data_IF_499652505594
#
_entry.id   IF_499652505594
#
_cell.length_a   1.000
_cell.length_b   1.000
_cell.length_c   1.000
_cell.angle_alpha   90.00
_cell.angle_beta   90.00
_cell.angle_gamma   90.00
#
_symmetry.space_group_name_H-M   'P 1'
#
loop_
_entity.id
_entity.type
_entity.pdbx_description
1 polymer ?
#
# COMPACT_ATOMS: atom_id res chain seq x y z
N UNK A 1 -72.00 -31.71 22.31
CA UNK A 1 -70.30 -31.27 21.66
C UNK A 1 -69.39 -32.75 23.17
N UNK A 2 -69.17 -33.93 22.27
CA UNK A 2 -68.94 -34.88 23.52
C UNK A 2 -66.92 -34.77 23.35
N UNK A 3 -66.38 -35.62 24.85
CA UNK A 3 -65.27 -35.83 24.57
C UNK A 3 -64.60 -37.36 23.72
N UNK A 4 -64.03 -37.56 23.77
CA UNK A 4 -62.89 -38.72 23.95
C UNK A 4 -61.74 -39.30 22.64
N UNK A 5 -60.45 -39.55 23.03
CA UNK A 5 -59.83 -40.27 22.72
C UNK A 5 -60.19 -42.00 22.83
N UNK A 6 -59.65 -42.78 22.02
CA UNK A 6 -58.30 -43.48 21.67
C UNK A 6 -58.02 -44.24 20.75
N UNK A 7 -57.00 -44.46 20.48
CA UNK A 7 -56.00 -45.42 19.58
C UNK A 7 -56.48 -46.96 19.05
N UNK A 8 -56.02 -47.75 18.27
CA UNK A 8 -54.47 -48.28 18.17
C UNK A 8 -53.88 -48.62 16.84
N UNK A 9 -53.04 -48.64 16.55
CA UNK A 9 -52.69 -50.37 16.10
C UNK A 9 -51.74 -50.48 14.78
N UNK A 10 -50.75 -51.08 13.90
CA UNK A 10 -50.07 -51.62 13.57
C UNK A 10 -49.75 -50.82 12.28
N UNK A 11 -48.34 -51.37 11.90
CA UNK A 11 -47.88 -52.44 11.95
C UNK A 11 -46.76 -52.86 10.48
N UNK A 12 -45.70 -52.94 11.05
CA UNK A 12 -43.99 -52.99 9.84
C UNK A 12 -42.65 -53.31 10.51
N UNK A 13 -42.82 -54.74 10.80
CA UNK A 13 -40.99 -55.73 10.88
C UNK A 13 -40.36 -55.48 9.70
N UNK A 14 -39.38 -55.74 9.23
CA UNK A 14 -38.34 -56.47 10.28
C UNK A 14 -37.00 -56.43 9.86
N UNK A 15 -35.79 -56.35 10.12
CA UNK A 15 -34.83 -57.14 9.96
C UNK A 15 -33.98 -57.64 8.60
N UNK A 16 -32.34 -57.06 9.03
CA UNK A 16 -31.56 -58.01 8.42
C UNK A 16 -31.49 -58.73 7.08
N UNK A 17 -30.33 -57.64 6.65
CA UNK A 17 -28.63 -58.27 6.69
C UNK A 17 -28.48 -58.79 5.28
N UNK A 18 -26.99 -59.27 5.15
CA UNK A 18 -25.89 -60.32 4.28
C UNK A 18 -26.47 -59.20 2.22
N UNK A 19 -24.93 -59.04 1.81
CA UNK A 19 -23.97 -59.50 1.84
C UNK A 19 -23.35 -60.35 0.51
N UNK A 20 -22.91 -59.29 0.12
CA UNK A 20 -21.99 -60.31 -1.62
C UNK A 20 -20.93 -59.29 -1.57
N UNK A 21 -19.38 -59.42 -1.81
CA UNK A 21 -18.65 -59.83 -2.88
C UNK A 21 -19.00 -59.95 -4.39
N UNK A 22 -18.47 -58.74 -5.12
CA UNK A 22 -16.86 -59.25 -5.44
C UNK A 22 -16.69 -58.22 -7.05
N UNK A 23 -15.19 -57.77 -7.65
CA UNK A 23 -14.02 -58.05 -7.22
C UNK A 23 -13.24 -57.33 -7.40
N UNK A 24 -11.27 -57.74 -6.66
CA UNK A 24 -10.40 -56.98 -7.09
C UNK A 24 -10.26 -57.28 -8.44
N UNK A 25 -9.31 -55.82 -9.49
CA UNK A 25 -8.14 -57.04 -10.22
C UNK A 25 -7.24 -55.34 -10.18
N UNK A 26 -6.22 -56.14 -9.69
CA UNK A 26 -4.81 -54.97 -9.69
C UNK A 26 -4.48 -55.06 -11.49
N UNK A 27 -3.47 -53.61 -11.01
CA UNK A 27 -2.53 -53.54 -11.76
C UNK A 27 -1.57 -52.21 -11.65
N UNK A 28 -0.17 -52.36 -11.25
CA UNK A 28 0.85 -52.01 -11.12
C UNK A 28 0.99 -50.76 -12.20
N UNK A 29 1.96 -49.81 -11.93
CA UNK A 29 2.99 -48.70 -12.60
C UNK A 29 2.62 -47.36 -12.42
N UNK A 30 3.06 -46.47 -12.14
CA UNK A 30 4.50 -46.01 -11.24
C UNK A 30 5.24 -44.98 -11.15
N UNK A 31 5.36 -44.54 -9.84
CA UNK A 31 5.70 -43.22 -9.22
C UNK A 31 6.72 -42.63 -10.46
N UNK A 32 6.29 -40.98 -10.56
CA UNK A 32 6.68 -40.28 -11.80
C UNK A 32 7.17 -39.51 -10.77
N UNK A 33 8.48 -39.12 -10.82
CA UNK A 33 9.36 -38.18 -10.03
C UNK A 33 9.02 -37.02 -10.37
N UNK A 34 8.85 -35.78 -9.82
CA UNK A 34 9.24 -34.26 -10.77
C UNK A 34 10.81 -34.46 -10.99
N UNK A 35 10.92 -33.75 -12.53
CA UNK A 35 12.13 -34.17 -13.00
C UNK A 35 13.03 -32.74 -12.62
N UNK A 36 14.30 -32.61 -12.22
CA UNK A 36 14.77 -31.60 -11.87
C UNK A 36 15.18 -31.19 -13.29
N UNK A 37 15.29 -29.64 -14.25
CA UNK A 37 15.74 -29.45 -15.44
C UNK A 37 16.75 -28.67 -14.83
N UNK A 38 18.07 -29.87 -14.37
CA UNK A 38 19.40 -29.51 -14.80
C UNK A 38 19.43 -28.80 -16.07
N UNK A 39 20.00 -27.68 -15.96
CA UNK A 39 20.88 -26.88 -17.49
C UNK A 39 21.99 -27.09 -18.03
N UNK A 40 21.84 -28.35 -19.12
CA UNK A 40 22.92 -28.86 -20.00
C UNK A 40 23.88 -27.96 -20.31
N UNK A 41 25.07 -27.03 -20.09
CA UNK A 41 25.86 -26.29 -20.72
C UNK A 41 26.94 -27.17 -21.28
N UNK A 42 27.01 -26.89 -22.73
CA UNK A 42 27.34 -27.41 -23.87
C UNK A 42 28.88 -26.88 -23.04
N UNK A 43 29.84 -27.86 -23.44
CA UNK A 43 31.20 -27.50 -23.17
C UNK A 43 32.10 -27.50 -24.24
N UNK A 44 32.89 -26.50 -24.98
CA UNK A 44 33.15 -26.65 -26.19
C UNK A 44 34.96 -26.77 -25.72
N UNK A 45 35.39 -27.54 -26.53
CA UNK A 45 36.95 -27.78 -26.35
C UNK A 45 37.90 -26.85 -27.39
N UNK A 46 38.55 -25.67 -27.41
CA UNK A 46 38.98 -25.31 -28.24
C UNK A 46 40.53 -26.41 -28.79
N UNK A 47 41.47 -25.86 -29.92
CA UNK A 47 42.14 -26.97 -30.82
C UNK A 47 43.23 -26.91 -29.55
N UNK A 48 43.45 -26.45 -28.22
CA UNK A 48 44.57 -26.78 -27.46
C UNK A 48 44.63 -27.17 -26.02
N UNK A 49 42.91 -28.00 -25.93
CA UNK A 49 42.50 -28.70 -25.31
C UNK A 49 41.90 -27.81 -23.51
N UNK A 50 41.90 -26.92 -23.31
CA UNK A 50 40.77 -26.51 -22.53
C UNK A 50 39.70 -25.99 -22.03
N UNK A 51 38.71 -26.00 -21.19
CA UNK A 51 37.37 -26.26 -21.25
C UNK A 51 37.40 -24.49 -20.70
N UNK A 52 35.81 -24.33 -21.27
CA UNK A 52 35.00 -22.56 -21.59
C UNK A 52 33.95 -23.15 -21.00
N UNK A 53 33.32 -22.36 -20.46
CA UNK A 53 31.70 -21.95 -20.39
C UNK A 53 31.72 -21.10 -21.57
N UNK A 54 30.85 -21.39 -22.65
CA UNK A 54 30.62 -20.67 -23.94
C UNK A 54 29.45 -19.37 -23.38
N UNK A 55 29.22 -18.43 -23.52
CA UNK A 55 28.28 -17.73 -23.26
C UNK A 55 27.20 -17.90 -24.52
N UNK A 56 26.04 -16.96 -24.33
CA UNK A 56 24.91 -17.03 -25.16
C UNK A 56 24.89 -16.28 -26.84
N UNK A 57 25.42 -16.68 -27.91
CA UNK A 57 25.29 -16.11 -28.55
C UNK A 57 23.63 -15.62 -28.99
N UNK A 58 23.88 -14.35 -28.96
CA UNK A 58 22.09 -13.22 -29.25
C UNK A 58 22.35 -13.58 -31.02
N UNK A 59 21.11 -14.46 -31.26
CA UNK A 59 20.90 -14.83 -32.65
C UNK A 59 20.61 -13.31 -33.51
N UNK A 60 21.25 -13.27 -34.88
CA UNK A 60 21.06 -11.71 -35.51
C UNK A 60 19.49 -12.03 -36.18
N UNK A 61 18.51 -11.03 -36.38
CA UNK A 61 17.71 -11.10 -37.15
C UNK A 61 17.40 -11.23 -38.40
N UNK A 62 16.59 -12.21 -38.75
CA UNK A 62 16.43 -12.47 -40.50
C UNK A 62 15.73 -10.96 -41.02
N UNK A 63 16.17 -10.62 -42.15
CA UNK A 63 15.73 -9.67 -43.47
C UNK A 63 14.42 -10.00 -43.55
N UNK A 64 13.51 -9.34 -43.70
CA UNK A 64 12.46 -9.09 -43.90
C UNK A 64 10.73 -8.77 -43.69
N UNK A 65 10.92 -7.78 -43.01
CA UNK A 65 9.70 -6.74 -42.86
C UNK A 65 10.04 -5.05 -43.37
N UNK A 66 9.03 -4.47 -43.80
CA UNK A 66 9.02 -3.22 -44.01
C UNK A 66 9.28 -2.04 -42.89
N UNK A 67 10.21 -1.52 -43.24
CA UNK A 67 10.68 -0.47 -41.87
C UNK A 67 9.45 0.56 -42.42
N UNK A 68 8.59 0.92 -41.06
CA UNK A 68 7.65 1.69 -41.14
C UNK A 68 8.33 3.07 -40.41
N UNK A 69 8.35 4.19 -41.10
CA UNK A 69 8.98 5.73 -40.17
C UNK A 69 8.17 6.21 -39.20
N UNK A 70 8.98 6.41 -37.59
CA UNK A 70 8.27 6.79 -37.16
C UNK A 70 7.53 8.36 -37.42
N UNK A 71 6.64 8.75 -36.88
CA UNK A 71 6.26 10.08 -36.95
C UNK A 71 7.56 11.15 -36.10
N UNK A 72 7.78 11.74 -36.94
CA UNK A 72 9.08 12.83 -36.50
C UNK A 72 7.82 13.56 -35.55
N UNK A 73 8.04 14.11 -34.20
CA UNK A 73 7.72 14.74 -33.22
C UNK A 73 7.76 16.51 -33.75
N UNK A 74 6.77 16.77 -34.04
CA UNK A 74 6.47 18.28 -34.09
C UNK A 74 7.06 19.19 -33.44
N UNK A 75 8.25 19.86 -33.63
CA UNK A 75 8.40 21.43 -33.11
C UNK A 75 7.40 21.98 -32.41
N UNK A 76 7.82 22.05 -30.95
CA UNK A 76 6.51 23.15 -30.89
C UNK A 76 6.90 24.93 -31.37
N UNK A 77 6.06 25.51 -31.41
CA UNK A 77 5.90 26.67 -32.01
C UNK A 77 6.35 27.67 -30.80
N UNK A 78 7.54 28.38 -30.77
CA UNK A 78 8.18 29.26 -29.99
C UNK A 78 6.96 30.83 -30.08
N UNK A 79 5.97 30.67 -28.77
CA UNK A 79 5.38 32.04 -28.55
C UNK A 79 6.68 33.25 -28.38
N UNK A 80 5.82 34.09 -29.06
CA UNK A 80 6.99 35.57 -28.90
C UNK A 80 7.02 35.85 -27.41
N UNK A 81 8.09 36.21 -26.72
CA UNK A 81 8.67 36.75 -25.38
C UNK A 81 8.18 38.07 -25.42
N UNK A 82 7.04 38.16 -24.74
CA UNK A 82 6.59 39.75 -24.48
C UNK A 82 8.21 40.35 -23.61
N UNK A 83 8.45 40.94 -24.04
CA UNK A 83 9.34 41.92 -23.29
C UNK A 83 8.56 43.00 -22.29
N UNK A 84 8.23 42.92 -21.13
CA UNK A 84 7.62 44.06 -19.85
C UNK A 84 8.92 44.17 -18.80
N UNK A 85 9.91 44.92 -19.96
CA UNK A 85 10.63 46.02 -18.47
C UNK A 85 10.05 46.28 -16.87
N UNK A 86 9.79 45.74 -16.13
CA UNK A 86 9.42 46.30 -14.75
C UNK A 86 10.57 47.18 -14.35
N UNK A 87 9.90 48.60 -14.50
CA UNK A 87 10.77 49.64 -13.88
C UNK A 87 10.31 49.61 -11.90
N UNK A 88 11.05 49.63 -10.96
CA UNK A 88 10.17 49.94 -9.51
C UNK A 88 9.99 51.69 -9.62
N UNK A 89 8.80 51.13 -9.10
CA UNK A 89 8.88 52.83 -8.38
C UNK A 89 8.78 53.15 -6.69
N UNK A 90 8.37 54.56 -6.95
CA UNK A 90 9.15 54.38 -5.11
C UNK A 90 8.25 54.06 -4.16
N UNK A 91 8.17 53.35 -2.94
CA UNK A 91 7.52 52.76 -2.08
C UNK A 91 6.83 53.92 -1.32
N UNK A 92 5.68 53.71 -0.20
CA UNK A 92 4.95 54.57 0.64
C UNK A 92 5.54 54.36 1.42
N UNK A 93 5.69 55.36 2.35
CA UNK A 93 6.59 56.13 3.45
C UNK A 93 6.31 54.83 4.67
N UNK A 94 6.73 54.51 5.97
CA UNK A 94 7.07 54.33 7.21
C UNK A 94 5.95 55.44 7.96
N UNK A 95 4.96 54.91 8.45
CA UNK A 95 4.05 55.80 9.56
C UNK A 95 4.56 55.51 10.79
N UNK A 96 5.53 57.07 11.42
CA UNK A 96 6.06 56.88 12.79
C UNK A 96 4.92 56.88 13.76
N UNK A 97 5.03 55.82 15.02
CA UNK A 97 4.24 55.90 15.88
C UNK A 97 4.56 57.23 16.71
N UNK A 98 4.27 57.67 17.55
CA UNK A 98 4.58 58.41 18.70
C UNK A 98 4.06 57.69 19.88
N UNK A 99 5.39 58.18 20.50
CA UNK A 99 5.51 57.70 22.58
C UNK A 99 4.37 58.22 23.30
N UNK A 100 3.62 57.24 23.77
CA UNK A 100 2.79 57.98 24.65
C UNK A 100 3.03 56.48 25.54
N UNK A 101 3.66 57.09 26.70
CA UNK A 101 3.78 56.01 28.44
C UNK A 101 2.41 55.65 28.70
N UNK A 102 2.25 53.92 29.02
CA UNK A 102 1.07 53.83 30.11
C UNK A 102 1.95 53.59 30.63
N UNK A 103 1.09 53.59 31.96
CA UNK A 103 2.09 53.10 33.28
C UNK A 103 1.90 51.84 34.15
N UNK A 104 2.75 51.10 34.02
CA UNK A 104 3.31 49.69 34.93
C UNK A 104 2.42 49.38 35.92
N UNK A 105 1.13 49.27 35.79
CA UNK A 105 0.13 48.21 37.08
C UNK A 105 0.77 46.76 37.74
N UNK A 106 1.73 46.41 38.67
CA UNK A 106 2.43 45.27 39.00
C UNK A 106 0.94 44.42 39.29
N UNK A 107 0.73 43.46 38.86
CA UNK A 107 -0.36 43.06 38.95
C UNK A 107 0.45 41.60 40.06
N UNK A 108 0.34 41.79 41.58
CA UNK A 108 1.42 40.60 42.47
C UNK A 108 0.80 39.32 41.62
N UNK A 109 1.74 38.61 41.01
CA UNK A 109 1.06 36.87 41.03
C UNK A 109 0.83 36.16 42.70
N UNK A 110 -0.15 36.04 43.27
CA UNK A 110 -0.13 34.79 44.06
C UNK A 110 0.64 33.46 43.43
N UNK A 111 1.09 32.52 43.85
CA UNK A 111 1.29 30.99 43.71
C UNK A 111 0.68 30.44 44.28
N UNK A 112 -0.62 29.78 43.22
CA UNK A 112 -1.41 28.71 43.02
C UNK A 112 -0.31 27.73 42.11
N UNK A 113 -1.22 26.49 42.78
CA UNK A 113 -0.20 25.72 42.72
C UNK A 113 -0.68 25.26 41.06
N UNK A 114 0.69 25.12 40.47
CA UNK A 114 0.28 24.77 39.04
C UNK A 114 -0.58 23.38 38.82
N UNK A 115 -1.32 23.53 38.36
CA UNK A 115 -2.37 22.01 37.43
C UNK A 115 -1.34 21.26 36.86
N UNK A 116 -0.83 19.64 37.57
CA UNK A 116 0.03 18.94 37.08
C UNK A 116 -0.90 18.28 35.82
N UNK A 117 -0.98 18.60 34.59
CA UNK A 117 -1.20 18.09 33.68
C UNK A 117 -0.58 16.52 33.58
N UNK A 118 -1.37 15.30 33.68
CA UNK A 118 -0.60 14.26 33.55
C UNK A 118 -0.37 14.35 32.04
N UNK A 119 0.99 13.99 32.07
CA UNK A 119 2.14 13.67 30.82
C UNK A 119 1.06 12.74 29.78
N UNK A 120 0.77 13.15 28.92
CA UNK A 120 0.16 12.32 27.85
C UNK A 120 1.14 11.04 27.55
N UNK A 121 0.74 10.01 27.87
CA UNK A 121 1.55 8.76 27.99
C UNK A 121 1.27 9.01 26.54
N UNK A 122 2.70 8.07 25.48
CA UNK A 122 2.21 7.79 23.91
C UNK A 122 1.32 7.37 23.80
N UNK A 123 0.52 8.03 23.27
CA UNK A 123 -1.19 7.01 22.62
C UNK A 123 -0.16 6.38 21.01
N UNK A 124 0.02 5.32 20.86
CA UNK A 124 0.32 4.75 19.38
C UNK A 124 -1.03 4.77 18.68
N UNK A 125 -1.47 6.34 18.70
CA UNK A 125 -3.13 6.48 18.24
C UNK A 125 -2.27 7.32 17.09
N UNK A 126 -3.00 7.14 15.39
CA UNK A 126 -2.71 8.24 14.37
C UNK A 126 -3.65 8.80 14.12
N UNK A 127 -3.71 10.20 14.29
CA UNK A 127 -4.66 10.68 13.89
C UNK A 127 -4.93 11.15 12.02
N UNK A 128 -5.88 11.37 11.86
CA UNK A 128 -6.53 11.31 10.39
C UNK A 128 -7.15 12.16 10.08
N UNK A 129 -7.01 13.31 9.50
CA UNK A 129 -7.94 14.39 9.07
C UNK A 129 -9.17 13.53 7.81
N UNK A 130 -10.46 13.87 7.86
CA UNK A 130 -11.35 13.47 7.02
C UNK A 130 -11.76 14.60 6.94
N UNK A 131 -11.24 15.14 5.72
CA UNK A 131 -11.28 16.58 5.28
C UNK A 131 -12.54 16.46 4.02
N UNK A 132 -13.56 17.12 4.01
CA UNK A 132 -14.52 16.89 3.09
C UNK A 132 -14.44 18.19 1.97
N UNK A 133 -13.91 17.74 0.66
CA UNK A 133 -13.07 16.36 0.22
C UNK A 133 -12.46 16.05 0.75
N UNK A 134 -11.73 14.33 1.09
CA UNK A 134 -10.55 14.24 2.01
C UNK A 134 -9.52 14.82 0.67
N UNK A 135 -7.66 15.02 1.30
CA UNK A 135 -6.89 15.16 0.85
C UNK A 135 -6.75 13.85 -0.10
N UNK A 136 -6.32 14.08 -1.51
CA UNK A 136 -6.43 12.89 -2.39
C UNK A 136 -4.99 11.98 -2.39
N UNK A 137 -4.22 10.53 -2.64
CA UNK A 137 -3.02 10.03 -2.49
C UNK A 137 -2.25 11.23 -3.05
N UNK A 138 -2.79 11.52 -4.82
CA UNK A 138 -1.66 12.15 -5.22
C UNK A 138 -1.30 13.33 -4.57
N UNK A 139 -1.82 14.04 -4.05
CA UNK A 139 -1.62 15.32 -3.54
C UNK A 139 -0.47 15.23 -2.22
N UNK A 140 -1.26 13.98 -1.13
CA UNK A 140 -0.77 13.60 -0.04
C UNK A 140 1.43 13.35 -0.26
N UNK A 141 1.07 12.34 -1.40
CA UNK A 141 2.80 11.53 -1.73
C UNK A 141 3.83 12.97 -1.57
N UNK A 142 3.50 13.80 -2.12
CA UNK A 142 4.64 14.64 -2.36
C UNK A 142 4.74 15.71 -1.01
N UNK A 143 4.02 15.41 0.05
CA UNK A 143 4.61 16.06 1.68
C UNK A 143 5.20 14.84 2.42
N UNK A 144 5.18 13.52 1.69
CA UNK A 144 5.94 12.96 2.76
C UNK A 144 7.24 12.95 2.80
N UNK A 145 7.96 12.62 3.39
CA UNK A 145 9.49 12.65 3.72
C UNK A 145 10.13 11.95 4.48
N UNK A 146 11.66 11.18 4.03
CA UNK A 146 12.56 10.86 4.24
C UNK A 146 14.07 10.76 3.92
N UNK A 147 14.65 11.23 4.45
CA UNK A 147 15.99 11.54 4.19
C UNK A 147 16.27 12.72 3.75
N UNK A 148 15.44 13.85 4.32
CA UNK A 148 14.99 15.01 2.99
C UNK A 148 14.52 14.77 2.12
N UNK A 149 14.10 14.16 1.25
CA UNK A 149 13.95 13.89 -0.04
C UNK A 149 12.09 13.47 0.11
N UNK A 150 11.41 14.24 -1.00
CA UNK A 150 9.99 14.63 -0.88
C UNK A 150 9.59 13.17 -1.84
N UNK A 151 8.72 12.89 -1.12
CA UNK A 151 8.32 11.58 -1.75
C UNK A 151 6.90 11.71 -3.16
N UNK A 152 6.41 10.78 -3.58
CA UNK A 152 5.99 10.64 -5.07
C UNK A 152 5.22 9.37 -5.11
N UNK A 153 4.35 9.17 -6.35
CA UNK A 153 3.67 8.32 -6.85
C UNK A 153 4.35 7.98 -7.84
N UNK A 154 4.18 6.32 -7.97
CA UNK A 154 5.28 5.61 -9.26
C UNK A 154 4.23 6.00 -10.63
N UNK A 155 5.15 6.47 -11.67
CA UNK A 155 4.56 7.00 -12.89
C UNK A 155 3.52 6.14 -13.61
N UNK A 156 3.55 4.49 -12.80
CA UNK A 156 2.39 3.78 -13.35
C UNK A 156 1.64 3.64 -12.55
N UNK A 157 1.07 4.27 -11.83
CA UNK A 157 -0.25 4.30 -11.37
C UNK A 157 -0.57 5.93 -10.91
N UNK A 158 -1.01 6.45 -12.38
CA UNK A 158 -1.75 7.59 -12.38
C UNK A 158 -3.02 7.86 -11.79
N UNK A 159 -3.94 6.60 -11.59
CA UNK A 159 -5.22 6.74 -11.21
C UNK A 159 -4.77 6.19 -9.55
N UNK A 160 -4.35 6.53 -8.61
CA UNK A 160 -3.94 6.17 -7.67
C UNK A 160 -4.77 6.63 -6.50
N UNK A 161 -5.52 7.99 -6.71
CA UNK A 161 -6.64 8.64 -6.22
C UNK A 161 -8.20 7.61 -6.16
N UNK A 162 -8.02 6.66 -7.05
CA UNK A 162 -8.85 5.88 -7.49
C UNK A 162 -9.45 5.00 -6.50
N UNK A 163 -7.94 4.42 -5.68
CA UNK A 163 -7.78 3.30 -4.89
C UNK A 163 -9.16 3.38 -3.26
N UNK A 164 -10.29 3.51 -3.31
CA UNK A 164 -10.95 3.63 -2.48
C UNK A 164 -10.76 2.62 -1.40
N UNK A 165 -11.61 3.27 -0.19
CA UNK A 165 -11.65 2.01 1.36
C UNK A 165 -12.65 0.93 0.27
N UNK A 166 -11.97 -0.24 1.50
CA UNK A 166 -12.74 -1.64 0.67
C UNK A 166 -12.90 -2.40 2.35
N UNK A 167 -14.18 -2.99 2.80
CA UNK A 167 -14.54 -3.80 3.62
C UNK A 167 -14.26 -3.05 5.04
N UNK A 168 -14.00 -2.02 5.16
CA UNK A 168 -13.77 -0.51 6.32
C UNK A 168 -14.52 0.31 5.90
N UNK A 169 -15.47 0.61 7.00
CA UNK A 169 -16.39 2.29 7.65
C UNK A 169 -15.58 2.85 7.99
N UNK A 170 -15.54 4.11 7.93
CA UNK A 170 -14.74 5.10 8.03
C UNK A 170 -15.48 5.91 9.38
N UNK A 171 -15.01 6.54 10.64
CA UNK A 171 -15.96 7.31 11.43
C UNK A 171 -15.89 8.72 10.88
N UNK A 172 -17.81 9.28 10.98
CA UNK A 172 -18.18 10.35 10.12
C UNK A 172 -17.10 11.56 11.41
N UNK A 173 -16.69 12.45 11.02
CA UNK A 173 -16.74 13.77 11.46
C UNK A 173 -15.34 14.19 10.69
N UNK A 174 -14.72 15.46 10.90
CA UNK A 174 -13.20 16.16 10.20
C UNK A 174 -12.43 14.92 10.19
N UNK A 175 -11.80 14.86 11.78
CA UNK A 175 -11.00 13.77 12.09
C UNK A 175 -11.43 12.63 12.60
N UNK A 176 -10.79 11.59 12.64
CA UNK A 176 -10.53 10.50 13.74
C UNK A 176 -9.35 9.60 14.00
N UNK A 177 -9.12 9.16 15.08
CA UNK A 177 -8.09 8.23 15.53
C UNK A 177 -8.26 7.00 15.21
N UNK A 178 -7.01 6.26 14.76
CA UNK A 178 -6.51 5.10 14.25
C UNK A 178 -5.85 4.86 15.06
N UNK A 179 -6.02 3.57 15.73
CA UNK A 179 -5.58 2.97 17.58
C UNK A 179 -5.35 1.92 17.24
N UNK A 180 -3.59 1.39 17.59
CA UNK A 180 -2.81 0.28 17.82
C UNK A 180 -2.45 -0.08 16.44
N UNK A 181 -1.25 1.23 15.88
CA UNK A 181 -1.16 0.78 14.91
C UNK A 181 -0.21 0.24 14.31
N UNK A 182 -0.25 -0.59 13.25
CA UNK A 182 1.26 -1.52 13.18
C UNK A 182 1.68 -2.13 12.08
N UNK A 183 3.16 -1.86 11.30
CA UNK A 183 3.21 -2.18 9.98
C UNK A 183 3.42 -3.44 9.39
N UNK A 184 3.17 -4.36 10.24
CA UNK A 184 2.79 -6.19 9.94
C UNK A 184 3.81 -6.76 9.60
N UNK A 185 5.59 -6.40 9.95
CA UNK A 185 6.59 -6.64 9.57
C UNK A 185 6.34 -8.55 9.61
N UNK A 186 5.85 -8.87 10.82
CA UNK A 186 5.38 -10.56 11.41
C UNK A 186 4.79 -10.89 9.89
N UNK A 187 4.52 -10.63 9.17
CA UNK A 187 3.77 -11.29 7.80
C UNK A 187 4.37 -10.54 6.77
N UNK A 188 5.68 -10.24 6.55
CA UNK A 188 7.28 -10.58 5.91
C UNK A 188 6.77 -11.95 4.79
N UNK A 189 6.95 -11.70 3.52
CA UNK A 189 7.15 -12.61 2.83
C UNK A 189 5.52 -13.73 2.41
N UNK A 190 4.70 -12.86 3.29
CA UNK A 190 3.22 -12.72 3.22
C UNK A 190 2.52 -12.40 1.42
N UNK A 191 1.64 -13.19 0.72
CA UNK A 191 0.73 -12.00 0.11
C UNK A 191 -0.50 -11.34 0.13
N UNK A 192 -0.79 -10.23 0.03
CA UNK A 192 -2.38 -9.50 0.81
C UNK A 192 -3.08 -10.62 0.82
N UNK A 193 -3.09 -11.74 -0.33
CA UNK A 193 -4.39 -12.78 -0.09
C UNK A 193 -4.44 -13.31 1.33
N UNK A 194 -3.20 -13.86 1.60
CA UNK A 194 -3.13 -14.19 2.52
C UNK A 194 -2.83 -13.78 4.06
N UNK A 195 -2.78 -12.45 4.04
CA UNK A 195 -2.39 -11.75 4.90
C UNK A 195 -3.90 -10.56 5.30
N UNK A 196 -5.11 -10.59 4.59
CA UNK A 196 -5.76 -10.28 4.72
C UNK A 196 -6.78 -11.09 5.70
N UNK A 197 -7.01 -12.17 5.57
CA UNK A 197 -7.92 -13.74 6.51
C UNK A 197 -7.38 -13.62 7.48
N UNK A 198 -6.04 -13.28 7.71
CA UNK A 198 -5.21 -13.62 8.71
C UNK A 198 -5.07 -12.34 9.65
N UNK A 199 -5.04 -11.31 9.54
CA UNK A 199 -5.48 -9.76 10.14
C UNK A 199 -6.96 -10.20 10.68
N UNK A 200 -7.81 -10.19 9.96
CA UNK A 200 -9.22 -10.52 9.92
C UNK A 200 -9.50 -11.48 11.18
N UNK A 201 -8.72 -12.46 11.17
CA UNK A 201 -8.97 -13.97 11.75
C UNK A 201 -8.24 -13.25 13.76
N UNK A 202 -7.50 -12.17 13.66
CA UNK A 202 -6.84 -11.38 14.60
C UNK A 202 -7.84 -10.09 15.47
N UNK A 203 -8.50 -10.16 14.34
CA UNK A 203 -9.68 -8.63 15.18
C UNK A 203 -8.72 -7.79 14.30
N UNK A 204 -7.65 -7.64 13.77
CA UNK A 204 -7.37 -6.54 12.89
C UNK A 204 -8.09 -5.83 11.52
N UNK A 205 -7.96 -4.86 11.46
CA UNK A 205 -8.41 -4.07 10.16
C UNK A 205 -7.28 -3.48 9.22
N UNK A 206 -6.80 -3.76 7.80
CA UNK A 206 -5.74 -3.26 7.06
C UNK A 206 -5.65 -2.00 7.10
N UNK A 207 -5.03 -0.94 7.08
CA UNK A 207 -4.56 0.69 6.93
C UNK A 207 -5.01 0.81 5.13
N UNK A 208 -5.85 2.05 5.02
CA UNK A 208 -6.04 2.76 4.23
C UNK A 208 -5.01 3.77 3.34
N UNK A 209 -4.35 3.41 2.28
CA UNK A 209 -3.45 3.96 1.55
C UNK A 209 -3.24 5.45 2.46
N UNK A 210 -4.13 6.03 2.06
CA UNK A 210 -4.51 7.84 2.97
C UNK A 210 -4.09 7.57 4.32
N UNK A 211 -4.35 6.79 5.75
CA UNK A 211 -3.78 6.61 6.74
C UNK A 211 -2.73 5.97 6.69
N UNK A 212 -1.97 5.07 6.04
CA UNK A 212 -0.44 4.89 5.50
C UNK A 212 0.45 6.20 5.25
N UNK A 213 -0.14 7.33 4.62
CA UNK A 213 0.02 8.31 4.22
C UNK A 213 0.26 8.98 5.58
N UNK A 214 -0.90 9.63 5.94
CA UNK A 214 -0.74 10.36 7.45
C UNK A 214 0.17 9.41 8.51
N UNK A 215 0.09 8.39 8.46
CA UNK A 215 1.43 7.78 9.09
C UNK A 215 2.69 8.08 9.28
N UNK A 216 2.89 8.16 7.99
CA UNK A 216 4.33 8.80 7.47
C UNK A 216 4.45 10.18 7.40
N UNK A 217 3.38 10.78 7.87
CA UNK A 217 3.62 12.35 7.39
C UNK A 217 3.73 12.65 8.99
N UNK A 218 3.13 11.75 9.89
CA UNK A 218 3.37 12.09 11.35
C UNK A 218 5.10 11.47 11.87
N UNK A 219 4.93 10.20 11.66
CA UNK A 219 6.36 9.28 11.92
C UNK A 219 6.59 9.06 11.11
N UNK A 220 8.03 10.07 10.25
CA UNK A 220 8.91 9.55 9.03
C UNK A 220 9.53 8.42 9.16
N UNK A 221 10.07 7.99 10.60
CA UNK A 221 11.00 6.71 11.01
C UNK A 221 10.46 5.46 10.68
N UNK A 222 8.78 5.93 10.68
CA UNK A 222 8.16 3.87 10.11
C UNK A 222 8.41 3.42 8.61
N UNK A 223 8.91 4.57 8.08
CA UNK A 223 9.63 3.66 6.96
C UNK A 223 11.34 3.51 6.97
N UNK A 224 11.36 2.37 7.10
CA UNK A 224 12.70 1.82 7.33
C UNK A 224 13.17 1.02 5.97
N UNK A 225 14.24 1.06 5.83
CA UNK A 225 15.17 0.30 4.56
C UNK A 225 14.78 -0.97 5.00
N UNK A 226 14.39 -1.59 4.03
CA UNK A 226 13.65 -3.08 3.87
C UNK A 226 12.43 -3.60 4.53
N UNK A 227 11.86 -2.70 5.89
CA UNK A 227 10.92 -2.81 6.65
C UNK A 227 10.11 -1.52 6.02
N UNK A 228 8.73 -1.59 5.58
CA UNK A 228 7.96 -1.05 4.59
C UNK A 228 6.66 -1.70 4.61
N UNK A 229 5.69 -0.96 4.34
CA UNK A 229 4.38 -1.98 3.98
C UNK A 229 3.31 -1.31 3.17
N UNK A 230 2.46 -2.68 2.70
CA UNK A 230 1.27 -2.44 2.32
C UNK A 230 -0.04 -1.52 2.52
N UNK A 231 -0.82 -1.05 2.40
CA UNK A 231 -2.04 -0.57 2.49
C UNK A 231 -3.36 -1.12 1.92
N UNK A 232 -3.67 -2.54 2.29
CA UNK A 232 -4.37 -3.40 1.63
C UNK A 232 -5.88 -2.82 1.74
N UNK A 233 -6.52 -2.47 2.45
CA UNK A 233 -8.04 -1.99 2.58
C UNK A 233 -8.56 -0.82 1.16
N UNK A 234 -7.28 -0.17 0.86
CA UNK A 234 -7.59 0.68 -0.65
C UNK A 234 -7.34 -0.22 -1.43
N UNK A 235 -8.48 -0.25 -2.53
CA UNK A 235 -8.12 -0.84 -3.73
C UNK A 235 -9.14 -0.43 -4.63
N UNK A 236 -8.65 -1.02 -6.02
CA UNK A 236 -9.38 0.26 -7.26
C UNK A 236 -10.39 -0.84 -7.36
N UNK A 237 -11.23 -0.91 -7.98
CA UNK A 237 -12.58 -1.30 -8.70
C UNK A 237 -12.87 -0.80 -10.34
N UNK A 238 -12.39 -2.10 -10.98
CA UNK A 238 -12.70 -1.46 -12.92
C UNK A 238 -13.75 -1.39 -13.05
N UNK A 239 -14.11 -0.51 -14.25
CA UNK A 239 -15.55 -0.49 -14.87
C UNK A 239 -16.20 -2.03 -15.27
N UNK A 240 -15.62 -3.19 -15.21
CA UNK A 240 -16.17 -4.43 -15.19
C UNK A 240 -16.74 -4.96 -14.18
N UNK A 241 -16.64 -4.49 -13.16
CA UNK A 241 -17.03 -4.50 -11.83
C UNK A 241 -15.81 -5.46 -10.87
N UNK A 242 -14.86 -6.05 -11.70
CA UNK A 242 -13.48 -6.75 -11.07
C UNK A 242 -12.68 -5.84 -10.31
N UNK A 243 -11.88 -6.44 -9.40
CA UNK A 243 -10.88 -5.63 -8.51
C UNK A 243 -9.72 -5.65 -9.74
N UNK A 244 -8.93 -4.48 -9.57
CA UNK A 244 -7.75 -4.20 -9.97
C UNK A 244 -6.99 -5.22 -9.08
N UNK A 245 -5.91 -5.76 -9.67
CA UNK A 245 -4.81 -6.60 -9.20
C UNK A 245 -4.05 -6.02 -8.46
N UNK A 246 -3.39 -4.86 -8.77
CA UNK A 246 -2.21 -3.76 -8.10
C UNK A 246 -3.01 -3.64 -6.72
N UNK A 247 -2.24 -3.39 -5.67
CA UNK A 247 -2.16 -3.10 -4.34
C UNK A 247 -1.28 -2.10 -3.88
N UNK A 248 -2.33 -1.07 -3.25
CA UNK A 248 -1.01 0.09 -2.58
C UNK A 248 -0.30 -0.38 -1.35
N UNK A 249 1.20 0.29 -1.62
CA UNK A 249 2.23 0.16 -1.40
C UNK A 249 2.76 1.34 -0.69
N UNK A 250 3.38 1.18 0.61
CA UNK A 250 4.30 3.07 0.57
C UNK A 250 5.50 2.07 1.40
N UNK A 251 6.76 2.69 0.53
CA UNK A 251 7.93 2.25 0.46
C UNK A 251 9.27 2.99 0.16
N UNK A 252 10.33 3.08 0.29
CA UNK A 252 11.97 3.68 0.02
C UNK A 252 12.64 3.53 -1.23
N UNK A 253 12.67 4.05 -2.28
CA UNK A 253 13.24 4.06 -3.47
C UNK A 253 14.28 3.66 -3.31
N UNK A 254 14.56 2.90 -4.89
CA UNK A 254 16.03 2.80 -4.65
C UNK A 254 16.46 2.97 -5.54
N UNK A 255 15.89 4.54 -6.43
CA UNK A 255 16.01 5.33 -7.40
C UNK A 255 16.61 4.42 -8.92
N UNK A 256 16.17 3.47 -9.06
CA UNK A 256 16.52 2.29 -9.85
C UNK A 256 15.30 2.69 -11.17
N UNK A 257 15.46 2.18 -12.19
CA UNK A 257 14.28 2.28 -13.18
C UNK A 257 13.71 3.19 -14.02
N UNK A 258 12.04 3.39 -13.79
CA UNK A 258 11.63 4.06 -13.83
C UNK A 258 11.54 5.49 -13.12
N UNK A 259 12.00 5.33 -11.66
CA UNK A 259 12.21 6.28 -10.54
C UNK A 259 12.97 7.02 -10.75
N UNK A 260 14.43 6.51 -11.46
CA UNK A 260 15.23 7.51 -11.74
C UNK A 260 16.28 7.61 -10.75
N UNK A 261 17.46 8.06 -10.91
CA UNK A 261 18.63 7.91 -9.26
C UNK A 261 18.47 9.00 -8.64
N UNK A 262 17.67 10.21 -9.20
CA UNK A 262 17.30 11.50 -8.64
C UNK A 262 16.26 11.21 -7.58
N UNK A 263 14.89 10.08 -7.28
CA UNK A 263 14.26 9.38 -6.00
C UNK A 263 14.78 8.41 -5.77
N UNK A 264 16.10 8.12 -5.64
CA UNK A 264 16.85 7.04 -4.21
C UNK A 264 16.82 7.62 -3.16
N UNK A 265 16.10 7.06 -2.12
CA UNK A 265 16.12 7.59 -0.61
C UNK A 265 14.23 8.46 -0.40
N UNK A 266 14.04 8.43 -1.73
CA UNK A 266 12.69 8.90 -1.33
C UNK A 266 11.59 7.94 -0.68
N UNK A 267 10.52 8.13 -0.26
CA UNK A 267 9.39 7.81 -0.07
C UNK A 267 8.46 7.51 -1.58
N UNK A 268 8.08 6.30 -1.68
CA UNK A 268 7.42 5.97 -2.88
C UNK A 268 6.21 5.36 -2.53
N UNK A 269 5.07 5.94 -3.26
CA UNK A 269 3.45 5.47 -2.90
C UNK A 269 3.92 4.59 -4.38
N UNK A 270 3.51 3.42 -3.92
CA UNK A 270 3.13 2.87 -5.37
C UNK A 270 2.21 1.31 -5.20
N UNK A 271 2.55 0.27 -5.90
CA UNK A 271 1.82 -0.52 -6.03
C UNK A 271 2.62 -2.26 -5.88
N UNK A 272 2.12 -3.29 -5.78
CA UNK A 272 2.13 -4.79 -5.82
C UNK A 272 1.00 -5.49 -5.97
N UNK A 273 1.74 -6.62 -6.39
CA UNK A 273 0.56 -7.71 -6.98
C UNK A 273 -0.33 -8.28 -6.39
N UNK A 274 -2.12 -8.39 -5.69
CA UNK A 274 -2.59 -9.27 -4.95
C UNK A 274 -1.46 -10.59 -4.09
N UNK A 275 -1.59 -11.04 -5.31
CA UNK A 275 -0.81 -12.57 -5.06
C UNK A 275 0.96 -12.50 -5.12
N UNK A 276 1.41 -11.36 -4.91
CA UNK A 276 2.69 -11.50 -5.12
C UNK A 276 3.65 -11.09 -3.48
N UNK A 277 4.62 -11.50 -3.40
CA UNK A 277 5.03 -11.62 -1.60
C UNK A 277 6.79 -10.97 -1.92
N UNK A 278 6.98 -10.24 -0.61
CA UNK A 278 8.04 -9.45 -0.30
C UNK A 278 8.39 -9.58 0.92
N UNK A 279 9.63 -9.70 1.40
CA UNK A 279 10.55 -9.86 2.34
C UNK A 279 10.38 -8.93 3.24
N UNK A 280 10.90 -7.75 2.47
CA UNK A 280 10.78 -6.16 2.73
C UNK A 280 9.48 -5.47 3.29
N UNK A 281 8.21 -6.00 2.53
CA UNK A 281 6.84 -5.33 3.23
C UNK A 281 6.33 -6.36 3.96
N UNK A 282 5.62 -5.49 4.83
CA UNK A 282 4.66 -5.56 5.83
C UNK A 282 3.24 -5.50 5.48
N UNK A 283 2.25 -5.51 5.86
CA UNK A 283 0.82 -5.39 5.66
C UNK A 283 0.34 -4.82 6.94
N UNK A 284 0.58 -3.35 6.70
CA UNK A 284 -0.49 -2.03 7.92
C UNK A 284 -2.06 -2.19 8.17
N UNK A 285 -1.72 -2.34 9.69
CA UNK A 285 -3.27 -2.66 10.11
C UNK A 285 -3.49 -2.22 11.19
N UNK A 286 -4.45 -1.87 12.05
CA UNK A 286 -5.25 -1.23 12.94
C UNK A 286 -6.07 -1.65 13.83
N UNK A 287 -6.17 -1.74 15.09
CA UNK A 287 -7.04 -2.42 16.19
C UNK A 287 -8.04 -1.77 15.98
N UNK A 288 -8.54 -0.86 15.48
CA UNK A 288 -9.88 0.29 15.58
C UNK A 288 -9.75 1.71 14.48
N UNK A 289 -10.60 2.16 14.76
CA UNK A 289 -11.08 3.71 14.12
C UNK A 289 -12.06 4.15 15.20
N UNK A 290 -11.67 5.25 15.42
CA UNK A 290 -12.63 6.14 16.25
C UNK A 290 -12.75 7.34 16.19
N UNK A 291 -14.13 8.50 16.05
CA UNK A 291 -14.06 9.56 16.39
C UNK A 291 -13.53 10.42 16.76
N UNK A 292 -12.25 11.38 16.22
CA UNK A 292 -11.92 12.46 17.62
C UNK A 292 -13.44 12.97 18.86
N UNK A 293 -13.16 13.07 19.72
CA UNK A 293 -13.83 13.71 20.84
C UNK A 293 -13.34 15.10 19.98
N UNK A 294 -14.65 15.78 19.71
CA UNK A 294 -14.62 17.61 19.95
C UNK A 294 -14.33 18.04 20.80
#
# INVERSE_FOLDING_TARGET
MPLSRPGPGNGGRTSEDRGATMPRSSRRHGRARPGRARGTRAWIRDGRGRRHAGEPHAGEPRAGEPCVPEPTPARPAALPVAGTTWSPGPGPARPTSPATGTRSTAWSSCPGPTPVFPSPRPRNGLTVPDTAPPLPPSALAPLLRHAGRPGFVVTDMPDVDLFAPTAVELPDGPLYLVDGVDRGDRMSNWSPDEALPALTSEGRTPLLLTEGMHWVLQTPDVLVRNHCFMTIASRLRKANGSWDARTPAIWISNGTGRDGRARRDAPKVGWCWWNNRHTWLGFASTTGRRPAAA
#
